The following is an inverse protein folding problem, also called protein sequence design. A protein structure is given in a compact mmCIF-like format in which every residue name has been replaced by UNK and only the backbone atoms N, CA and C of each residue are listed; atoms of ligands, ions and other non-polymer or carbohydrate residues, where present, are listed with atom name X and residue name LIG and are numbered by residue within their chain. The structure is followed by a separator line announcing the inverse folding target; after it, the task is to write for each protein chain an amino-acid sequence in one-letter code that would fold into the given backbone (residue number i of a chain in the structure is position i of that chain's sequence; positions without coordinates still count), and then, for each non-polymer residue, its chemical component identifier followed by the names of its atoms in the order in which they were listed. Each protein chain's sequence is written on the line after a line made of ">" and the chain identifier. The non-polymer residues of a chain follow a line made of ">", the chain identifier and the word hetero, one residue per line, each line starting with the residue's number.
data_IF_646905575156
#
_entry.id   IF_646905575156
#
_cell.length_a   1.000
_cell.length_b   1.000
_cell.length_c   1.000
_cell.angle_alpha   90.00
_cell.angle_beta   90.00
_cell.angle_gamma   90.00
#
_symmetry.space_group_name_H-M   'P 1'
#
loop_
_entity.id
_entity.type
_entity.pdbx_description
1 polymer ?
#
# COMPACT_ATOMS: atom_id res chain seq x y z
N UNK A 1 -7.35 -8.30 -7.96
CA UNK A 1 -6.61 -6.60 -9.18
C UNK A 1 -6.33 -6.04 -8.13
N UNK A 2 -5.29 -5.25 -8.29
CA UNK A 2 -4.20 -4.49 -7.65
C UNK A 2 -4.20 -2.65 -8.70
N UNK A 3 -4.35 -1.67 -7.85
CA UNK A 3 -4.62 -0.30 -7.89
C UNK A 3 -3.98 0.28 -7.38
N UNK A 4 -3.21 1.78 -8.02
CA UNK A 4 -2.83 2.25 -7.48
C UNK A 4 -3.91 3.90 -7.53
N UNK A 5 -4.01 4.53 -6.27
CA UNK A 5 -4.76 5.28 -6.64
C UNK A 5 -4.21 7.14 -5.60
N UNK A 6 -4.12 8.03 -6.27
CA UNK A 6 -3.38 9.30 -5.21
C UNK A 6 -4.52 9.95 -5.19
N UNK A 7 -4.67 10.91 -3.72
CA UNK A 7 -5.78 11.23 -3.50
C UNK A 7 -5.35 12.83 -2.98
N UNK A 8 -5.90 13.70 -3.11
CA UNK A 8 -5.48 15.17 -3.16
C UNK A 8 -7.14 15.70 -2.38
N UNK A 9 -6.73 17.09 -1.21
CA UNK A 9 -8.00 17.34 -0.67
C UNK A 9 -8.77 17.98 -2.03
N UNK A 10 -9.98 17.42 -1.58
CA UNK A 10 -11.54 18.47 -2.66
C UNK A 10 -11.09 19.77 -2.34
N UNK A 11 -10.95 20.18 -1.26
CA UNK A 11 -11.04 21.36 -1.20
C UNK A 11 -9.56 22.29 -1.78
N UNK A 12 -9.71 22.93 -2.96
CA UNK A 12 -8.26 23.74 -3.51
C UNK A 12 -7.49 24.37 -2.98
N UNK A 13 -8.40 25.81 -2.26
CA UNK A 13 -8.09 27.09 -1.77
C UNK A 13 -7.11 25.59 -0.02
N UNK A 14 -7.39 24.93 0.11
CA UNK A 14 -6.75 24.44 1.42
C UNK A 14 -5.81 23.13 1.11
N UNK A 15 -5.81 22.59 -0.39
CA UNK A 15 -5.35 21.79 -1.11
C UNK A 15 -3.36 21.77 -0.80
N UNK A 16 -3.08 23.04 -0.99
CA UNK A 16 -1.46 23.27 -1.23
C UNK A 16 -1.02 23.90 0.36
N UNK A 17 -2.01 24.43 0.71
CA UNK A 17 -1.70 24.63 2.41
C UNK A 17 -1.77 23.74 3.39
N UNK A 18 -2.61 22.63 3.36
CA UNK A 18 -2.40 21.27 4.19
C UNK A 18 -1.34 20.12 3.81
N UNK A 19 -0.11 20.17 4.83
CA UNK A 19 0.43 19.49 4.90
C UNK A 19 0.00 17.80 5.35
N UNK A 20 -0.35 16.75 5.07
CA UNK A 20 -0.46 15.54 5.06
C UNK A 20 0.55 14.62 5.85
N UNK A 21 2.01 15.15 6.02
CA UNK A 21 2.76 14.42 6.58
C UNK A 21 3.10 14.91 8.32
N UNK A 22 2.54 16.32 8.58
CA UNK A 22 2.08 16.72 10.10
C UNK A 22 1.60 14.84 11.12
N UNK A 23 2.06 15.21 11.89
CA UNK A 23 1.29 14.37 13.32
C UNK A 23 -0.30 13.97 13.06
N UNK A 24 -0.35 14.99 12.70
CA UNK A 24 -2.05 15.25 13.09
C UNK A 24 -2.92 14.72 12.55
N UNK A 25 -2.34 14.61 10.96
CA UNK A 25 -3.26 14.32 10.24
C UNK A 25 -2.44 12.40 9.96
N UNK A 26 -1.01 12.47 9.76
CA UNK A 26 -0.95 11.03 9.58
C UNK A 26 -1.23 10.32 10.51
N UNK A 27 -1.39 10.30 11.82
CA UNK A 27 -1.89 9.13 12.02
C UNK A 27 -2.99 9.03 12.32
N UNK A 28 -4.02 9.96 12.08
CA UNK A 28 -5.39 9.01 11.64
C UNK A 28 -5.53 8.87 10.09
N UNK A 29 -4.74 9.33 9.32
CA UNK A 29 -4.79 8.49 8.13
C UNK A 29 -4.07 6.81 8.19
N UNK A 30 -3.22 6.93 9.41
CA UNK A 30 -2.70 5.36 9.62
C UNK A 30 -3.70 4.21 10.27
N UNK A 31 -4.72 5.33 10.88
CA UNK A 31 -6.07 4.58 11.81
C UNK A 31 -7.09 4.10 11.05
N UNK A 32 -7.10 5.22 10.00
CA UNK A 32 -8.29 4.78 8.04
C UNK A 32 -8.16 3.88 8.03
N UNK A 33 -6.57 3.58 7.51
CA UNK A 33 -5.56 2.43 6.68
C UNK A 33 -6.39 1.13 7.79
N UNK A 34 -6.03 1.38 8.79
CA UNK A 34 -6.28 -0.17 10.05
C UNK A 34 -7.97 -0.29 10.03
N UNK A 35 -8.62 0.62 9.97
CA UNK A 35 -9.88 0.73 9.70
C UNK A 35 -10.47 0.34 8.04
N UNK A 36 -10.21 0.15 7.12
CA UNK A 36 -10.26 -0.05 5.88
C UNK A 36 -10.10 -1.76 5.53
N UNK A 37 -8.93 -2.09 6.01
CA UNK A 37 -8.23 -3.11 6.19
C UNK A 37 -9.38 -4.17 7.02
N UNK A 38 -9.44 -3.95 7.91
CA UNK A 38 -10.05 -4.65 8.85
C UNK A 38 -11.55 -4.46 8.33
N UNK A 39 -12.43 -3.87 8.10
CA UNK A 39 -13.53 -3.60 7.46
C UNK A 39 -13.42 -4.68 6.19
N UNK A 40 -12.35 -4.73 5.42
CA UNK A 40 -11.90 -5.28 4.08
C UNK A 40 -12.18 -7.00 4.45
N UNK A 41 -11.43 -7.27 5.69
CA UNK A 41 -11.52 -8.69 5.72
C UNK A 41 -12.63 -9.35 5.76
N UNK A 42 -13.73 -8.91 6.31
CA UNK A 42 -15.06 -9.60 6.90
C UNK A 42 -16.52 -8.82 5.41
N UNK A 43 -15.65 -8.32 4.13
CA UNK A 43 -16.77 -8.16 3.11
C UNK A 43 -16.91 -9.64 1.96
N UNK A 44 -17.57 -9.60 1.77
CA UNK A 44 -17.58 -10.08 0.22
C UNK A 44 -16.67 -10.45 -0.76
N UNK A 45 -16.55 -8.94 -1.22
CA UNK A 45 -15.61 -8.40 -2.28
C UNK A 45 -14.21 -7.70 -1.01
N UNK A 46 -13.27 -8.67 -0.87
CA UNK A 46 -12.05 -8.31 -0.17
C UNK A 46 -11.58 -6.80 -0.66
N UNK A 47 -11.29 -6.15 -0.44
CA UNK A 47 -10.52 -5.28 -0.46
C UNK A 47 -9.46 -4.58 0.58
N UNK A 48 -8.00 -4.46 0.40
CA UNK A 48 -7.23 -4.55 1.05
C UNK A 48 -5.59 -3.61 0.60
N UNK A 49 -5.75 -2.50 1.76
CA UNK A 49 -4.63 -1.76 1.44
C UNK A 49 -3.60 -2.32 2.07
N UNK A 50 -2.50 -2.84 1.13
CA UNK A 50 -1.05 -3.49 1.10
C UNK A 50 0.26 -2.46 1.26
N UNK A 51 0.18 -1.28 0.80
CA UNK A 51 0.84 -0.32 0.53
C UNK A 51 0.06 1.29 0.68
N UNK A 52 0.99 2.29 1.07
CA UNK A 52 0.57 3.84 1.48
C UNK A 52 1.94 4.50 1.04
N UNK A 53 1.78 5.59 0.69
CA UNK A 53 2.66 6.87 0.78
C UNK A 53 1.68 8.51 1.00
N UNK A 54 2.10 9.34 2.03
CA UNK A 54 1.84 10.44 2.69
C UNK A 54 2.98 11.11 2.52
N UNK A 55 2.78 12.14 1.03
CA UNK A 55 3.51 13.37 0.75
C UNK A 55 2.59 14.96 1.27
N UNK A 56 3.45 15.75 1.06
CA UNK A 56 2.97 17.07 2.30
C UNK A 56 1.36 17.52 1.70
N UNK A 57 1.08 16.94 0.08
CA UNK A 57 -0.48 17.30 -0.64
C UNK A 57 -0.91 15.82 -1.26
N UNK A 58 -0.50 14.89 -0.84
CA UNK A 58 -1.18 13.76 -2.03
C UNK A 58 -0.92 12.70 -0.71
N UNK A 59 -1.92 11.66 -0.62
CA UNK A 59 -1.87 10.74 -0.17
C UNK A 59 -2.08 9.57 -1.44
N UNK A 60 -0.87 8.51 -1.18
CA UNK A 60 -1.07 7.53 -2.23
C UNK A 60 -1.43 6.04 -1.92
N UNK A 61 -2.17 5.84 -2.57
CA UNK A 61 -2.91 4.03 -1.67
C UNK A 61 -2.67 2.77 -2.84
N UNK A 62 -1.97 2.00 -2.38
CA UNK A 62 -1.96 0.80 -3.14
C UNK A 62 -2.98 -0.42 -2.44
N UNK A 63 -3.88 -0.85 -3.22
CA UNK A 63 -4.65 -1.65 -2.73
C UNK A 63 -5.32 -2.94 -3.88
N UNK A 64 -5.59 -4.18 -2.94
CA UNK A 64 -6.24 -5.08 -3.99
C UNK A 64 -7.56 -5.18 -3.88
N UNK A 65 -8.21 -6.13 -4.31
CA UNK A 65 -9.74 -6.31 -4.56
C UNK A 65 -10.05 -7.56 -5.08
N UNK A 66 -10.61 -8.30 -4.49
CA UNK A 66 -11.21 -9.85 -5.13
C UNK A 66 -11.66 -9.87 -6.64
N UNK A 67 -11.85 -8.66 -6.89
CA UNK A 67 -12.69 -8.32 -8.37
C UNK A 67 -12.37 -6.74 -8.95
N UNK A 68 -12.76 -6.95 -10.08
CA UNK A 68 -12.28 -5.93 -11.06
C UNK A 68 -13.22 -4.49 -10.55
N UNK A 69 -12.63 -3.35 -10.63
CA UNK A 69 -13.51 -2.49 -9.84
C UNK A 69 -13.75 -1.01 -11.12
N UNK A 70 -14.67 -1.02 -11.40
CA UNK A 70 -15.05 0.44 -12.97
C UNK A 70 -14.51 1.47 -12.04
N UNK A 71 -14.26 1.83 -10.85
CA UNK A 71 -14.09 2.82 -9.97
C UNK A 71 -13.79 2.72 -9.01
N UNK A 72 -12.39 2.45 -8.57
CA UNK A 72 -11.22 2.35 -7.52
C UNK A 72 -11.31 3.46 -6.89
N UNK A 73 -11.79 4.50 -6.98
CA UNK A 73 -12.19 5.83 -6.03
C UNK A 73 -13.13 5.88 -5.45
N UNK A 74 -13.98 5.08 -6.04
CA UNK A 74 -15.34 4.91 -4.84
C UNK A 74 -15.17 4.21 -3.69
N UNK A 75 -14.17 3.20 -3.42
CA UNK A 75 -14.03 2.15 -2.93
C UNK A 75 -13.33 2.84 -1.41
N UNK A 76 -12.89 4.25 -1.74
CA UNK A 76 -12.85 5.26 -0.40
C UNK A 76 -13.53 5.86 0.06
N UNK A 77 -14.86 6.02 -0.24
CA UNK A 77 -15.76 7.05 0.31
C UNK A 77 -15.88 6.58 1.81
N UNK A 78 -16.08 5.18 2.32
CA UNK A 78 -16.08 5.14 3.89
C UNK A 78 -14.91 5.22 4.43
N UNK A 79 -13.46 5.45 3.63
CA UNK A 79 -12.19 5.63 4.17
C UNK A 79 -12.37 7.12 4.62
N UNK A 80 -12.90 8.00 3.24
CA UNK A 80 -13.01 9.64 3.62
C UNK A 80 -13.82 9.74 4.70
N UNK A 81 -15.13 9.32 5.26
CA UNK A 81 -15.95 9.30 6.14
C UNK A 81 -14.87 9.23 7.33
N UNK A 82 -14.14 7.94 7.63
CA UNK A 82 -13.33 7.56 8.73
C UNK A 82 -12.88 8.56 9.37
N UNK A 83 -11.74 9.66 8.02
CA UNK A 83 -11.03 10.60 8.38
C UNK A 83 -11.77 11.42 9.36
N UNK A 84 -12.82 12.03 8.73
CA UNK A 84 -13.76 13.24 8.87
C UNK A 84 -14.32 12.44 10.17
N UNK A 85 -14.74 11.72 10.52
CA UNK A 85 -15.43 11.10 11.67
C UNK A 85 -14.36 11.45 13.09
N UNK A 86 -13.08 10.75 12.63
CA UNK A 86 -12.06 10.54 13.40
C UNK A 86 -11.00 11.72 13.54
N UNK A 87 -11.79 12.99 13.10
CA UNK A 87 -10.41 13.87 13.44
C UNK A 87 -11.18 15.40 13.03
N UNK A 88 -10.97 16.25 13.86
CA UNK A 88 -11.54 17.97 13.69
C UNK A 88 -10.94 18.31 12.45
N UNK A 89 -9.39 18.46 12.95
CA UNK A 89 -8.87 19.04 11.47
C UNK A 89 -9.47 17.97 10.46
N UNK A 90 -9.50 17.33 9.98
CA UNK A 90 -9.92 16.39 8.64
C UNK A 90 -11.42 17.29 8.48
N UNK A 91 -11.98 17.44 9.31
CA UNK A 91 -13.30 17.92 9.66
C UNK A 91 -13.65 19.20 9.16
N UNK A 92 -12.38 19.67 9.64
CA UNK A 92 -12.69 21.53 8.92
C UNK A 92 -11.88 21.85 7.50
N UNK A 93 -11.17 20.92 6.88
CA UNK A 93 -10.70 21.06 5.45
C UNK A 93 -12.02 20.32 3.93
N UNK A 94 -13.11 19.84 4.96
CA UNK A 94 -14.37 19.61 3.99
C UNK A 94 -14.98 20.50 2.90
N UNK A 95 -15.05 20.41 1.39
CA UNK A 95 -16.40 21.27 1.10
C UNK A 95 -16.92 20.34 0.25
N UNK A 96 -18.09 21.01 0.49
CA UNK A 96 -19.78 20.32 -0.52
C UNK A 96 -19.59 18.77 0.11
N UNK A 97 -19.59 18.27 1.44
CA UNK A 97 -19.58 17.17 1.79
C UNK A 97 -18.41 15.81 1.32
N UNK A 98 -17.69 16.86 0.62
CA UNK A 98 -16.18 16.00 0.07
C UNK A 98 -14.61 16.31 1.23
N UNK A 99 -13.88 15.23 1.46
CA UNK A 99 -12.55 15.46 1.89
C UNK A 99 -11.84 15.51 0.47
N UNK A 100 -11.74 14.15 -0.10
CA UNK A 100 -10.52 13.90 -0.99
C UNK A 100 -11.34 13.64 -2.10
N UNK A 101 -10.76 14.16 -3.05
CA UNK A 101 -10.67 13.85 -4.69
C UNK A 101 -9.14 13.00 -5.40
N UNK A 102 -9.70 11.69 -6.05
CA UNK A 102 -8.86 10.86 -6.61
C UNK A 102 -8.38 11.76 -8.08
N UNK A 103 -7.18 11.64 -8.02
CA UNK A 103 -6.36 12.69 -8.95
C UNK A 103 -5.58 12.25 -10.10
N UNK A 104 -5.12 10.80 -9.49
CA UNK A 104 -4.84 9.69 -10.18
C UNK A 104 -5.38 8.10 -10.06
N UNK A 105 -5.51 7.30 -11.02
CA UNK A 105 -6.01 5.49 -10.81
C UNK A 105 -5.37 4.80 -11.80
N UNK A 106 -4.67 3.96 -11.48
CA UNK A 106 -4.33 2.88 -12.39
C UNK A 106 -4.20 1.30 -11.91
N UNK A 107 -4.42 0.49 -12.90
CA UNK A 107 -4.01 -0.70 -12.10
C UNK A 107 -2.09 -0.76 -12.36
N UNK A 108 -2.51 -1.59 -10.91
CA UNK A 108 -0.97 -1.36 -10.58
C UNK A 108 -0.78 -2.78 -10.47
N UNK A 109 0.60 -2.95 -11.53
CA UNK A 109 1.10 -4.09 -12.06
C UNK A 109 2.35 -4.42 -11.36
N UNK A 110 2.66 -5.24 -10.87
CA UNK A 110 3.60 -5.77 -9.58
C UNK A 110 4.15 -6.31 -10.67
N UNK A 111 5.12 -5.40 -11.29
CA UNK A 111 6.84 -5.58 -11.80
C UNK A 111 7.44 -5.75 -10.85
N UNK A 112 7.41 -7.04 -10.24
CA UNK A 112 8.10 -8.05 -9.12
C UNK A 112 9.40 -6.97 -8.09
N UNK A 113 9.03 -6.07 -7.69
CA UNK A 113 9.79 -4.82 -7.09
C UNK A 113 9.25 -4.67 -5.44
N UNK A 114 8.16 -5.57 -4.55
CA UNK A 114 7.69 -5.36 -3.71
C UNK A 114 9.37 -5.51 -2.65
N UNK A 115 9.91 -3.92 -2.61
CA UNK A 115 11.13 -3.91 -2.20
C UNK A 115 10.52 -3.95 -0.46
N UNK A 116 10.60 -5.06 0.01
CA UNK A 116 9.79 -5.32 1.30
C UNK A 116 11.41 -5.50 2.13
N UNK A 117 11.36 -4.52 3.12
CA UNK A 117 12.90 -4.22 4.01
C UNK A 117 13.54 -5.62 4.08
N UNK A 118 14.62 -6.01 3.30
CA UNK A 118 14.89 -7.48 3.14
C UNK A 118 15.53 -7.98 4.30
N UNK A 119 14.57 -8.46 5.48
CA UNK A 119 14.89 -8.82 6.83
C UNK A 119 15.07 -10.61 6.60
N UNK A 120 16.47 -11.21 5.51
CA UNK A 120 16.35 -12.47 5.30
C UNK A 120 18.26 -12.53 5.58
N UNK A 121 18.73 -13.15 6.58
CA UNK A 121 20.12 -13.49 6.00
C UNK A 121 20.81 -14.88 5.32
N UNK A 122 21.83 -14.44 4.61
CA UNK A 122 22.47 -14.82 3.76
C UNK A 122 22.72 -16.51 3.95
N UNK A 123 22.41 -16.92 5.04
CA UNK A 123 22.16 -18.55 5.47
C UNK A 123 20.94 -19.02 5.25
N UNK A 124 19.95 -18.15 5.26
CA UNK A 124 18.35 -18.34 5.17
C UNK A 124 18.34 -18.55 3.81
N UNK A 125 18.85 -17.56 3.15
CA UNK A 125 18.43 -17.97 1.55
C UNK A 125 19.20 -18.42 1.06
N UNK A 126 20.42 -18.99 1.42
CA UNK A 126 21.33 -20.03 0.99
C UNK A 126 20.42 -21.30 1.26
N UNK A 127 19.59 -21.71 2.29
CA UNK A 127 18.93 -23.15 2.62
C UNK A 127 17.85 -22.84 1.62
N UNK A 128 16.99 -21.69 2.06
CA UNK A 128 15.75 -21.73 1.02
C UNK A 128 16.34 -21.99 -0.62
N UNK A 129 17.20 -21.73 -1.22
CA UNK A 129 17.39 -21.86 -2.65
C UNK A 129 17.97 -23.46 -2.46
N UNK A 130 18.76 -23.95 -1.87
CA UNK A 130 18.50 -25.53 -1.61
C UNK A 130 17.40 -26.12 -1.88
N UNK A 131 16.83 -25.67 -1.15
CA UNK A 131 15.32 -26.39 -0.35
C UNK A 131 14.17 -26.66 -1.80
N UNK A 132 14.42 -25.03 -2.67
CA UNK A 132 13.64 -25.24 -4.03
C UNK A 132 14.34 -26.01 -4.79
N UNK A 133 15.59 -25.79 -4.84
CA UNK A 133 16.64 -26.91 -6.06
C UNK A 133 15.96 -28.40 -5.67
N UNK A 134 15.52 -28.88 -4.50
CA UNK A 134 15.33 -30.01 -4.28
C UNK A 134 14.04 -30.25 -4.55
N UNK A 135 13.17 -29.60 -4.66
CA UNK A 135 11.69 -29.87 -5.34
C UNK A 135 10.93 -29.95 -3.66
N UNK A 136 11.24 -29.87 -2.20
CA UNK A 136 10.86 -29.55 -1.31
C UNK A 136 9.78 -28.53 -1.54
N UNK A 137 8.11 -29.32 -0.88
CA UNK A 137 7.21 -27.93 -0.80
C UNK A 137 7.29 -27.14 0.27
N UNK A 138 6.79 -26.34 0.24
CA UNK A 138 6.66 -25.19 0.96
C UNK A 138 5.67 -25.45 1.80
N UNK A 139 5.88 -25.65 3.34
CA UNK A 139 4.29 -25.95 3.99
C UNK A 139 4.11 -25.57 4.83
N UNK A 140 5.05 -24.30 5.75
CA UNK A 140 4.86 -23.52 6.74
C UNK A 140 4.46 -22.08 5.99
N UNK A 141 3.87 -21.17 6.77
CA UNK A 141 3.81 -19.88 6.76
C UNK A 141 5.04 -19.03 6.48
N UNK A 142 6.21 -19.56 7.68
CA UNK A 142 7.47 -18.93 7.39
C UNK A 142 8.12 -19.45 6.59
N UNK A 143 8.46 -20.24 6.04
CA UNK A 143 9.25 -20.43 4.65
C UNK A 143 8.49 -20.09 3.47
N UNK A 144 7.24 -19.65 3.25
CA UNK A 144 6.55 -18.54 2.53
C UNK A 144 7.02 -17.38 2.59
N UNK A 145 6.91 -16.73 3.71
CA UNK A 145 7.84 -15.15 4.11
C UNK A 145 9.21 -15.34 3.88
N UNK A 146 10.31 -16.17 4.32
CA UNK A 146 11.09 -16.59 4.03
C UNK A 146 11.87 -16.81 2.29
N UNK A 147 10.39 -17.38 1.50
CA UNK A 147 10.31 -17.34 0.30
C UNK A 147 10.42 -16.22 -0.70
N UNK A 148 9.27 -15.24 -0.36
CA UNK A 148 8.94 -14.32 -0.47
C UNK A 148 10.64 -13.39 -0.34
N UNK A 149 10.95 -12.93 0.45
CA UNK A 149 12.19 -12.31 1.38
C UNK A 149 13.50 -12.76 0.15
N UNK A 150 13.64 -14.35 0.04
CA UNK A 150 14.90 -14.59 -0.85
C UNK A 150 14.82 -14.19 -2.37
N UNK A 151 13.53 -13.89 -2.56
CA UNK A 151 13.09 -13.76 -4.14
C UNK A 151 13.55 -12.21 -4.27
N UNK A 152 13.09 -11.79 -3.65
CA UNK A 152 13.47 -9.79 -3.03
C UNK A 152 14.62 -9.85 -3.45
N UNK A 153 15.83 -10.30 -2.45
CA UNK A 153 17.04 -10.09 -2.21
C UNK A 153 17.95 -10.59 -3.20
N UNK A 154 17.38 -11.58 -4.02
CA UNK A 154 18.09 -12.05 -5.43
C UNK A 154 17.77 -11.09 -6.53
N UNK A 155 16.68 -10.47 -6.87
CA UNK A 155 16.27 -9.28 -7.53
C UNK A 155 17.16 -8.17 -7.19
N UNK A 156 17.11 -7.61 -5.81
CA UNK A 156 18.40 -6.63 -5.62
C UNK A 156 19.98 -7.18 -5.72
N UNK A 157 20.00 -7.65 -5.66
CA UNK A 157 21.39 -8.82 -6.00
C UNK A 157 21.84 -8.26 -7.70
N UNK A 158 20.56 -8.99 -8.22
CA UNK A 158 21.07 -8.73 -9.79
C UNK A 158 21.29 -7.70 -10.11
N UNK A 159 19.95 -6.70 -9.96
CA UNK A 159 19.85 -5.24 -9.82
C UNK A 159 21.47 -4.14 -9.62
N UNK A 160 22.53 -4.74 -8.85
CA UNK A 160 23.22 -4.38 -7.91
C UNK A 160 24.42 -4.43 -9.06
N UNK A 161 24.54 -5.70 -9.24
CA UNK A 161 25.14 -6.31 -10.38
C UNK A 161 25.36 -5.86 -12.13
N UNK A 162 23.88 -5.52 -12.17
CA UNK A 162 23.85 -4.77 -13.70
C UNK A 162 24.67 -3.08 -13.42
N UNK A 163 23.99 -2.16 -12.41
CA UNK A 163 25.18 -1.09 -11.95
C UNK A 163 26.45 -1.23 -12.45
N UNK A 164 26.95 -2.13 -11.83
CA UNK A 164 28.47 -2.44 -12.19
C UNK A 164 28.77 -2.65 -13.30
N UNK A 165 28.25 -3.21 -14.12
CA UNK A 165 28.43 -3.64 -15.26
C UNK A 165 28.27 -2.21 -16.44
N UNK A 166 27.77 -0.97 -15.88
CA UNK A 166 28.06 0.34 -16.48
C UNK A 166 28.90 1.06 -16.75
#
# INVERSE_FOLDING_TARGET
>A
MRYEIWFKLANEEKENETDFTEAKYKNVIENAITNFNNSGNVARNRKHIFNHSIDEHVLKIYFESDVELESPTKSFRFFSKNLIDNSDDFRALVIGGRLLKGVYTSIYENDGTEQSSIDISDEQMITTLIHWCMGKEVQSAEEKKNKTNTIGRIKALIMECEKMSK
#
